data_IF_663776284190
#
_entry.id   IF_663776284190
#
_cell.length_a   1.000
_cell.length_b   1.000
_cell.length_c   1.000
_cell.angle_alpha   90.00
_cell.angle_beta   90.00
_cell.angle_gamma   90.00
#
_symmetry.space_group_name_H-M   'P 1'
#
loop_
_entity.id
_entity.type
_entity.pdbx_description
1 polymer ?
#
# COMPACT_ATOMS: atom_id res chain seq x y z
N UNK A 1 -22.04 -14.98 -23.33
CA UNK A 1 -20.99 -14.83 -23.44
C UNK A 1 -19.37 -14.97 -22.62
N UNK A 2 -18.77 -14.66 -23.79
CA UNK A 2 -16.95 -14.97 -23.65
C UNK A 2 -16.35 -14.10 -23.29
N UNK A 3 -16.43 -13.24 -22.19
CA UNK A 3 -15.47 -11.72 -22.01
C UNK A 3 -16.31 -11.67 -20.53
N UNK A 4 -14.92 -11.19 -19.70
CA UNK A 4 -15.63 -10.49 -18.83
C UNK A 4 -13.87 -9.67 -18.34
N UNK A 5 -14.27 -8.57 -17.24
CA UNK A 5 -13.14 -8.02 -16.32
C UNK A 5 -12.89 -8.62 -14.89
N UNK A 6 -11.47 -9.02 -14.71
CA UNK A 6 -11.26 -8.92 -13.31
C UNK A 6 -10.03 -7.82 -13.11
N UNK A 7 -10.57 -7.06 -11.30
CA UNK A 7 -9.14 -6.70 -11.00
C UNK A 7 -8.69 -7.48 -9.67
N UNK A 8 -7.80 -7.50 -10.20
CA UNK A 8 -6.65 -8.35 -9.05
C UNK A 8 -5.16 -7.36 -8.00
N UNK A 9 -5.93 -7.82 -6.68
CA UNK A 9 -4.93 -6.95 -6.06
C UNK A 9 -3.43 -7.00 -5.96
N UNK A 10 -2.29 -6.14 -6.33
CA UNK A 10 -1.12 -7.06 -6.33
C UNK A 10 -0.63 -7.38 -5.61
N UNK A 11 -1.11 -7.72 -3.84
CA UNK A 11 -0.45 -8.21 -2.77
C UNK A 11 -1.29 -9.52 -2.67
N UNK A 12 -2.10 -9.88 -3.60
CA UNK A 12 -3.03 -11.25 -2.99
C UNK A 12 -2.23 -12.70 -3.09
N UNK A 13 -0.92 -12.65 -3.94
CA UNK A 13 -0.25 -13.83 -3.69
C UNK A 13 0.23 -13.99 -1.88
N UNK A 14 0.87 -12.58 -1.05
CA UNK A 14 1.39 -12.45 -0.21
C UNK A 14 -0.43 -12.95 0.88
N UNK A 15 -1.05 -13.02 0.58
CA UNK A 15 -2.43 -13.31 1.78
C UNK A 15 -2.54 -15.04 1.46
N UNK A 16 -1.77 -15.59 0.49
CA UNK A 16 -2.08 -17.19 0.46
C UNK A 16 -0.56 -17.77 1.37
N UNK A 17 -0.94 -18.46 2.48
CA UNK A 17 -0.33 -18.96 3.53
C UNK A 17 0.56 -19.59 2.71
N UNK A 18 0.28 -20.63 1.64
CA UNK A 18 1.34 -21.64 0.87
C UNK A 18 2.60 -20.43 0.58
N UNK A 19 2.05 -19.89 -0.41
CA UNK A 19 2.87 -18.64 -1.16
C UNK A 19 3.79 -17.79 -0.21
N UNK A 20 2.98 -17.46 0.63
CA UNK A 20 3.76 -16.53 2.10
C UNK A 20 4.50 -17.54 2.36
N UNK A 21 4.48 -18.36 3.35
CA UNK A 21 5.78 -19.50 3.76
C UNK A 21 6.92 -19.73 2.60
N UNK A 22 6.58 -19.93 1.65
CA UNK A 22 7.50 -20.27 0.30
C UNK A 22 8.36 -18.63 0.40
N UNK A 23 7.86 -17.51 0.21
CA UNK A 23 8.45 -16.10 -0.30
C UNK A 23 9.15 -16.09 1.00
N UNK A 24 8.57 -16.17 2.74
CA UNK A 24 9.81 -15.87 4.08
C UNK A 24 10.69 -16.86 3.80
N UNK A 25 10.56 -18.42 3.55
CA UNK A 25 11.99 -18.95 3.25
C UNK A 25 13.02 -18.30 2.18
N UNK A 26 12.66 -17.56 1.40
CA UNK A 26 13.36 -17.38 -0.29
C UNK A 26 14.16 -16.48 0.84
N UNK A 27 13.49 -15.56 1.38
CA UNK A 27 13.65 -14.25 2.04
C UNK A 27 15.06 -14.55 2.85
N UNK A 28 14.79 -15.67 3.59
CA UNK A 28 15.14 -16.58 5.23
C UNK A 28 16.55 -16.55 4.09
N UNK A 29 16.77 -17.02 2.99
CA UNK A 29 17.58 -17.76 2.22
C UNK A 29 18.64 -16.10 1.45
N UNK A 30 17.93 -15.58 1.57
CA UNK A 30 18.70 -14.75 0.72
C UNK A 30 19.57 -13.39 1.95
N UNK A 31 18.41 -13.49 2.79
CA UNK A 31 19.13 -12.96 4.17
C UNK A 31 20.90 -13.58 4.84
N UNK A 32 20.56 -14.61 4.56
CA UNK A 32 21.97 -15.68 4.85
C UNK A 32 23.08 -16.02 3.97
N UNK A 33 22.79 -15.13 2.74
CA UNK A 33 23.75 -15.15 1.68
C UNK A 33 24.21 -15.98 0.40
N UNK A 34 22.96 -16.75 0.47
CA UNK A 34 22.97 -18.31 -0.68
C UNK A 34 22.47 -17.60 -1.64
N UNK A 35 23.31 -18.20 -2.65
CA UNK A 35 23.33 -18.12 -4.29
C UNK A 35 21.88 -18.58 -4.58
N UNK A 36 21.71 -17.61 -5.82
CA UNK A 36 20.23 -17.86 -6.53
C UNK A 36 19.82 -18.90 -6.89
N UNK A 37 20.87 -19.97 -7.55
CA UNK A 37 20.79 -21.08 -7.91
C UNK A 37 21.14 -22.03 -6.82
N UNK A 38 21.57 -22.09 -5.81
CA UNK A 38 21.70 -22.43 -4.67
C UNK A 38 20.13 -23.12 -4.03
N UNK A 39 19.35 -21.78 -4.30
CA UNK A 39 18.26 -21.44 -3.46
C UNK A 39 17.12 -22.63 -3.41
N UNK A 40 17.12 -23.06 -4.72
CA UNK A 40 15.56 -23.94 -4.96
C UNK A 40 16.37 -25.42 -4.15
N UNK A 41 17.52 -25.94 -4.02
CA UNK A 41 17.61 -26.81 -3.14
C UNK A 41 17.90 -27.11 -1.82
N UNK A 42 18.08 -26.15 -1.46
CA UNK A 42 17.45 -25.50 0.30
C UNK A 42 16.35 -25.23 0.78
N UNK A 43 15.03 -24.99 -0.02
CA UNK A 43 13.82 -24.91 0.20
C UNK A 43 13.50 -26.14 1.19
N UNK A 44 12.49 -26.08 1.77
CA UNK A 44 11.46 -27.20 2.54
C UNK A 44 11.22 -28.09 1.07
N UNK A 45 10.87 -29.16 1.55
CA UNK A 45 10.38 -30.29 0.61
C UNK A 45 8.90 -29.45 -0.30
N UNK A 46 8.14 -29.45 0.72
CA UNK A 46 7.37 -28.55 0.19
C UNK A 46 6.68 -27.05 -0.03
N UNK A 47 7.73 -26.56 0.15
CA UNK A 47 8.29 -24.79 -0.91
C UNK A 47 8.54 -25.56 -1.77
N UNK A 48 9.76 -26.47 -2.07
CA UNK A 48 10.34 -27.19 -3.39
C UNK A 48 9.37 -27.47 -4.00
N UNK A 49 8.03 -28.03 -3.97
CA UNK A 49 7.00 -28.73 -4.64
C UNK A 49 6.25 -27.98 -4.95
N UNK A 50 5.74 -26.53 -4.41
CA UNK A 50 4.90 -25.51 -4.84
C UNK A 50 5.83 -24.21 -5.84
N UNK A 51 7.10 -24.64 -5.35
CA UNK A 51 7.71 -23.66 -6.20
C UNK A 51 8.25 -24.50 -7.72
N UNK A 52 8.10 -25.57 -7.94
CA UNK A 52 8.45 -26.20 -8.98
C UNK A 52 7.12 -26.27 -10.06
N UNK A 53 5.86 -26.39 -9.05
CA UNK A 53 4.78 -26.08 -9.80
C UNK A 53 4.82 -24.36 -10.62
N UNK A 54 5.03 -23.63 -9.92
CA UNK A 54 5.23 -22.48 -10.95
C UNK A 54 5.19 -22.39 -12.11
N UNK A 55 5.16 -21.63 -13.14
CA UNK A 55 5.95 -20.79 -13.99
C UNK A 55 7.13 -20.73 -13.94
N UNK A 56 7.68 -20.15 -14.89
CA UNK A 56 9.46 -20.27 -14.84
C UNK A 56 9.57 -18.50 -14.54
N UNK A 57 8.84 -18.16 -15.42
CA UNK A 57 8.95 -16.75 -15.53
C UNK A 57 8.57 -15.74 -13.62
N UNK A 58 7.40 -16.83 -13.44
CA UNK A 58 7.45 -16.27 -11.47
C UNK A 58 8.40 -16.82 -10.87
N UNK A 59 8.92 -17.96 -11.33
CA UNK A 59 10.34 -19.25 -10.36
C UNK A 59 11.20 -17.57 -10.27
N UNK A 60 11.82 -16.99 -11.77
CA UNK A 60 12.92 -15.99 -11.66
C UNK A 60 12.31 -14.65 -10.65
N UNK A 61 11.48 -14.26 -10.67
CA UNK A 61 10.61 -12.66 -10.35
C UNK A 61 10.81 -13.15 -8.71
N UNK A 62 10.45 -14.29 -8.07
CA UNK A 62 10.60 -15.00 -6.63
C UNK A 62 12.10 -14.76 -6.03
N UNK A 63 13.00 -15.24 -7.02
CA UNK A 63 14.39 -15.06 -6.58
C UNK A 63 14.94 -13.69 -6.87
N UNK A 64 14.99 -12.80 -7.02
CA UNK A 64 15.35 -11.24 -7.35
C UNK A 64 15.26 -11.11 -5.97
N UNK A 65 16.40 -10.48 -5.70
CA UNK A 65 16.74 -9.92 -4.22
C UNK A 65 15.43 -8.45 -3.70
N UNK A 66 15.48 -8.38 -2.63
CA UNK A 66 14.47 -7.25 -2.17
C UNK A 66 15.29 -5.91 -2.47
N UNK A 67 14.60 -5.31 -2.81
CA UNK A 67 15.53 -3.65 -2.91
C UNK A 67 15.11 -3.02 -1.74
N UNK A 68 14.19 -3.01 -0.75
CA UNK A 68 14.18 -2.25 0.60
C UNK A 68 13.28 -3.01 1.30
N UNK A 69 13.36 -3.16 3.12
CA UNK A 69 12.55 -3.54 3.86
C UNK A 69 12.84 -5.27 3.88
N UNK A 70 12.47 -5.91 4.52
CA UNK A 70 12.24 -7.63 4.50
C UNK A 70 11.04 -7.83 4.05
N UNK A 71 10.66 -7.58 3.43
CA UNK A 71 8.81 -7.36 2.61
C UNK A 71 9.32 -7.47 0.91
N UNK A 72 8.76 -8.56 0.48
CA UNK A 72 8.84 -9.41 -0.87
C UNK A 72 8.52 -7.90 -1.64
N UNK A 73 9.47 -7.80 -2.68
CA UNK A 73 8.85 -6.70 -4.03
C UNK A 73 7.60 -7.52 -4.57
N UNK A 74 6.52 -6.99 -3.99
CA UNK A 74 4.92 -7.54 -4.51
C UNK A 74 4.88 -6.60 -5.69
N UNK A 75 5.07 -5.84 -5.66
CA UNK A 75 5.19 -4.93 -7.67
C UNK A 75 6.14 -5.79 -8.29
N UNK A 76 7.06 -6.33 -8.26
CA UNK A 76 7.30 -6.75 -8.93
C UNK A 76 7.26 -8.33 -9.78
N UNK A 77 6.66 -9.33 -8.79
CA UNK A 77 5.87 -9.92 -9.26
C UNK A 77 4.55 -10.06 -9.94
N UNK A 78 4.46 -10.41 -11.63
CA UNK A 78 3.19 -10.44 -12.22
C UNK A 78 2.02 -11.09 -12.08
N UNK A 79 1.71 -11.15 -10.87
CA UNK A 79 0.46 -11.75 -10.65
C UNK A 79 -0.59 -11.74 -11.66
N UNK A 80 -0.72 -11.48 -12.05
CA UNK A 80 -2.20 -11.13 -13.28
C UNK A 80 -1.60 -11.96 -14.24
N UNK A 81 -0.30 -12.53 -14.43
CA UNK A 81 -0.06 -12.94 -15.25
C UNK A 81 0.29 -14.69 -15.06
N UNK A 82 0.18 -15.06 -14.07
CA UNK A 82 0.13 -15.93 -13.18
C UNK A 82 -0.78 -16.47 -13.27
N UNK A 83 -2.10 -15.60 -12.81
CA UNK A 83 -3.36 -16.03 -12.48
C UNK A 83 -3.84 -16.73 -14.18
N UNK A 84 -3.67 -15.59 -15.39
CA UNK A 84 -4.00 -16.11 -16.68
C UNK A 84 -3.38 -17.26 -17.23
N UNK A 85 -2.16 -17.30 -16.58
CA UNK A 85 -1.53 -18.83 -17.34
C UNK A 85 -2.13 -20.03 -16.32
N UNK A 86 -2.18 -19.68 -15.13
CA UNK A 86 -3.12 -20.77 -14.51
C UNK A 86 -4.42 -21.55 -15.03
N UNK A 87 -4.78 -20.11 -15.04
CA UNK A 87 -6.81 -20.27 -15.50
C UNK A 87 -6.30 -21.32 -17.33
N UNK A 88 -5.73 -20.57 -18.31
CA UNK A 88 -5.59 -21.00 -19.37
C UNK A 88 -5.50 -22.33 -19.51
N UNK A 89 -4.03 -22.81 -18.16
CA UNK A 89 -3.89 -24.31 -18.05
C UNK A 89 -5.17 -25.33 -17.81
N UNK A 90 -5.41 -24.60 -16.58
CA UNK A 90 -6.88 -25.54 -16.35
C UNK A 90 -8.17 -25.51 -17.13
N UNK A 91 -8.31 -24.40 -18.21
CA UNK A 91 -9.29 -24.33 -18.99
C UNK A 91 -9.03 -25.32 -20.28
N UNK A 92 -7.27 -25.38 -21.06
CA UNK A 92 -7.17 -26.28 -21.92
C UNK A 92 -7.18 -27.92 -21.22
N UNK A 93 -7.10 -27.98 -19.66
CA UNK A 93 -7.32 -29.38 -19.61
C UNK A 93 -8.69 -29.95 -19.68
N UNK A 94 -9.90 -28.84 -18.80
CA UNK A 94 -10.80 -28.96 -19.07
C UNK A 94 -11.78 -29.13 -21.08
N UNK A 95 -10.83 -28.79 -21.91
CA UNK A 95 -11.10 -28.63 -23.07
C UNK A 95 -10.93 -30.03 -23.50
N UNK A 96 -9.48 -30.67 -23.05
CA UNK A 96 -9.45 -32.02 -22.96
C UNK A 96 -10.08 -33.14 -22.93
N UNK A 97 -10.74 -32.69 -21.48
CA UNK A 97 -11.68 -33.86 -20.95
C UNK A 97 -13.11 -33.72 -21.15
N UNK A 98 -13.63 -33.10 -22.41
CA UNK A 98 -14.68 -32.72 -22.89
C UNK A 98 -15.80 -31.97 -21.78
N UNK A 99 -15.31 -31.28 -20.57
CA UNK A 99 -16.38 -30.63 -19.89
C UNK A 99 -16.43 -28.99 -20.44
N UNK A 100 -15.62 -28.53 -20.87
CA UNK A 100 -15.58 -27.31 -21.52
C UNK A 100 -15.80 -27.22 -22.75
N UNK A 101 -16.61 -27.10 -23.66
CA UNK A 101 -17.21 -26.88 -25.00
C UNK A 101 -17.02 -25.85 -25.52
N UNK A 102 -17.12 -24.72 -24.51
CA UNK A 102 -16.78 -23.02 -24.74
C UNK A 102 -15.49 -22.72 -25.61
N UNK A 103 -15.18 -21.23 -25.91
CA UNK A 103 -14.12 -20.64 -26.92
C UNK A 103 -12.81 -20.77 -26.34
N UNK A 104 -11.83 -21.14 -26.68
CA UNK A 104 -10.48 -20.61 -25.99
C UNK A 104 -10.27 -19.75 -25.26
N UNK A 105 -9.74 -19.77 -24.19
CA UNK A 105 -9.65 -19.00 -23.08
C UNK A 105 -8.52 -17.61 -23.78
N UNK A 106 -8.55 -16.58 -24.30
CA UNK A 106 -7.93 -15.37 -23.98
C UNK A 106 -7.79 -14.54 -22.86
N UNK A 107 -6.44 -14.19 -22.25
CA UNK A 107 -6.70 -13.11 -21.40
C UNK A 107 -5.66 -11.89 -21.59
N UNK A 108 -5.80 -10.75 -21.42
CA UNK A 108 -5.51 -9.47 -21.83
C UNK A 108 -4.84 -8.78 -20.20
N UNK A 109 -3.71 -8.77 -19.83
CA UNK A 109 -3.25 -8.53 -18.59
C UNK A 109 -2.80 -7.24 -18.39
N UNK A 110 -3.01 -6.37 -17.58
CA UNK A 110 -2.56 -4.71 -17.57
C UNK A 110 -2.06 -4.49 -15.60
N UNK A 111 -1.20 -3.91 -15.60
CA UNK A 111 -0.64 -3.79 -14.39
C UNK A 111 -1.08 -2.21 -14.60
N UNK A 112 -1.52 -1.24 -13.39
CA UNK A 112 -1.77 0.09 -13.39
C UNK A 112 -1.12 0.15 -12.08
N UNK A 113 0.06 0.56 -11.61
CA UNK A 113 0.52 0.96 -10.74
C UNK A 113 1.66 2.49 -10.69
N UNK A 114 2.25 2.46 -11.30
CA UNK A 114 3.59 3.54 -11.27
C UNK A 114 2.64 5.00 -12.21
N UNK A 115 1.75 4.77 -13.51
CA UNK A 115 1.29 5.99 -13.73
C UNK A 115 0.24 6.99 -13.14
N UNK A 116 -0.38 5.63 -11.74
CA UNK A 116 -1.11 6.38 -10.93
C UNK A 116 -0.69 7.68 -9.83
N UNK A 117 0.81 7.21 -9.35
CA UNK A 117 1.60 7.74 -8.49
C UNK A 117 1.92 9.22 -8.72
N UNK A 118 2.28 9.70 -10.07
CA UNK A 118 2.95 10.41 -10.30
C UNK A 118 1.61 11.15 -11.39
N UNK A 119 0.52 11.01 -11.15
CA UNK A 119 -0.82 12.06 -11.46
C UNK A 119 -1.04 13.28 -10.89
N UNK A 120 -1.38 14.59 -11.71
CA UNK A 120 -1.94 15.21 -10.89
C UNK A 120 -3.33 14.91 -9.78
N UNK A 121 -2.75 15.50 -8.78
CA UNK A 121 -3.73 15.27 -7.49
C UNK A 121 -4.98 15.93 -7.78
N UNK A 122 -6.45 14.95 -7.59
CA UNK A 122 -7.63 15.76 -7.33
C UNK A 122 -8.11 16.98 -6.20
N UNK A 123 -8.77 17.64 -6.53
CA UNK A 123 -9.35 18.63 -5.66
C UNK A 123 -9.13 18.59 -3.99
N UNK A 124 -10.03 17.29 -3.91
CA UNK A 124 -9.82 16.84 -2.88
C UNK A 124 -8.31 16.57 -1.95
N UNK A 125 -7.63 15.55 -2.85
CA UNK A 125 -6.21 15.56 -2.82
C UNK A 125 -5.59 17.34 -1.77
N UNK A 126 -5.55 17.87 -2.85
CA UNK A 126 -4.96 19.19 -2.98
C UNK A 126 -5.66 19.94 -1.46
N UNK A 127 -7.00 20.07 -1.29
CA UNK A 127 -7.73 20.53 0.01
C UNK A 127 -7.06 19.79 1.50
N UNK A 128 -6.82 18.29 0.97
CA UNK A 128 -6.86 17.56 1.85
C UNK A 128 -4.66 17.40 2.65
N UNK A 129 -4.44 17.52 1.72
CA UNK A 129 -2.60 17.98 2.01
C UNK A 129 -2.55 19.01 2.31
N UNK A 130 -2.78 20.55 1.99
CA UNK A 130 -2.91 21.56 2.05
C UNK A 130 -3.54 21.93 3.63
N UNK A 131 -4.49 20.85 4.02
CA UNK A 131 -4.60 20.80 5.41
C UNK A 131 -4.32 20.14 6.61
N UNK A 132 -3.51 19.12 6.45
CA UNK A 132 -2.63 18.14 6.74
C UNK A 132 -1.23 18.93 6.94
N UNK A 133 -0.68 19.92 5.88
CA UNK A 133 0.53 20.81 5.67
C UNK A 133 0.33 21.78 7.12
N UNK A 134 -1.37 22.85 7.09
CA UNK A 134 -1.26 23.25 8.06
C UNK A 134 -1.12 22.97 9.75
N UNK A 135 -2.17 21.88 9.42
CA UNK A 135 -1.97 21.28 11.13
C UNK A 135 -0.22 20.80 11.45
N UNK A 136 0.79 20.17 10.62
CA UNK A 136 2.28 20.06 10.62
C UNK A 136 2.42 21.07 11.20
N UNK A 137 2.39 22.37 10.35
CA UNK A 137 3.09 23.79 10.59
C UNK A 137 2.14 24.06 11.66
N UNK A 138 1.08 24.21 12.52
CA UNK A 138 0.83 24.56 13.49
C UNK A 138 1.62 23.10 14.97
N UNK A 139 1.89 22.58 14.56
CA UNK A 139 2.46 21.10 15.97
C UNK A 139 3.81 21.90 15.55
N UNK A 140 4.72 22.15 14.87
CA UNK A 140 6.07 22.41 14.89
C UNK A 140 5.84 24.12 16.02
N UNK A 141 4.99 24.78 15.16
CA UNK A 141 5.06 26.25 16.07
C UNK A 141 4.72 26.00 17.25
N UNK A 142 3.85 25.02 18.15
CA UNK A 142 3.90 24.61 19.36
C UNK A 142 4.94 23.48 19.94
N UNK A 143 6.08 23.53 18.95
CA UNK A 143 7.45 22.75 19.36
C UNK A 143 7.05 21.08 20.14
N UNK A 144 5.63 20.84 19.61
CA UNK A 144 5.22 19.63 19.18
C UNK A 144 6.07 18.41 18.69
N UNK A 145 6.45 17.18 18.68
CA UNK A 145 7.05 16.11 18.03
C UNK A 145 6.62 14.77 18.29
N UNK A 146 7.01 13.99 17.63
CA UNK A 146 5.89 12.51 17.26
C UNK A 146 4.74 12.49 17.25
N UNK A 147 4.20 13.52 16.66
CA UNK A 147 2.74 13.73 16.33
C UNK A 147 2.15 13.51 15.01
N UNK A 148 1.39 12.48 14.29
CA UNK A 148 1.11 12.84 13.38
C UNK A 148 -0.54 13.86 13.37
N UNK A 149 -0.33 14.05 11.80
CA UNK A 149 -1.50 14.90 11.85
C UNK A 149 -2.62 14.17 11.00
N UNK A 150 -3.95 14.77 11.62
CA UNK A 150 -5.10 14.18 11.02
C UNK A 150 -6.33 15.16 10.62
N UNK A 151 -6.65 14.67 9.66
CA UNK A 151 -8.08 15.54 9.57
C UNK A 151 -9.57 14.03 9.44
N UNK A 152 -10.62 14.78 10.03
CA UNK A 152 -11.40 13.96 10.12
C UNK A 152 -12.84 14.13 9.64
N UNK A 153 -13.90 13.70 9.32
CA UNK A 153 -15.18 14.36 8.57
C UNK A 153 -14.78 14.47 6.64
N UNK A 154 -13.87 13.42 6.30
CA UNK A 154 -14.02 13.78 4.91
C UNK A 154 -14.84 13.54 4.16
N UNK A 155 -15.93 12.72 4.40
CA UNK A 155 -16.77 13.38 3.27
C UNK A 155 -17.88 14.40 3.51
N UNK A 156 -17.61 15.44 4.63
CA UNK A 156 -18.21 16.38 4.49
C UNK A 156 -17.58 17.66 3.73
N UNK A 157 -18.44 18.95 3.13
CA UNK A 157 -17.39 20.13 2.71
C UNK A 157 -16.57 20.38 3.38
N UNK A 158 -14.91 20.89 2.71
CA UNK A 158 -13.98 21.24 3.29
C UNK A 158 -14.26 22.11 4.79
N UNK A 159 -15.03 22.92 4.38
CA UNK A 159 -15.54 23.64 5.29
C UNK A 159 -16.30 22.97 6.92
N UNK A 160 -16.34 21.92 7.16
CA UNK A 160 -16.86 21.18 8.21
C UNK A 160 -15.80 19.95 8.51
N UNK A 161 -14.26 20.01 7.78
CA UNK A 161 -13.51 18.92 8.29
C UNK A 161 -12.84 19.82 10.03
N UNK A 162 -12.44 18.40 10.27
CA UNK A 162 -12.17 18.41 11.81
C UNK A 162 -10.82 17.96 11.66
N UNK A 163 -9.97 18.99 12.13
CA UNK A 163 -8.20 19.00 12.70
C UNK A 163 -7.72 18.71 13.51
N UNK A 164 -6.92 17.29 13.55
CA UNK A 164 -6.19 16.92 14.76
C UNK A 164 -5.11 16.61 14.58
N UNK A 165 -4.76 15.77 15.74
CA UNK A 165 -3.01 15.23 15.80
C UNK A 165 -3.26 14.10 17.03
N UNK A 166 -2.27 13.22 16.79
CA UNK A 166 -2.59 11.80 17.50
C UNK A 166 -0.74 11.63 17.82
N UNK A 167 -0.20 11.82 19.12
CA UNK A 167 1.01 10.94 19.07
C UNK A 167 1.35 9.88 18.60
N UNK A 168 2.32 9.48 18.23
CA UNK A 168 2.91 8.38 17.92
C UNK A 168 3.08 7.54 19.11
N UNK A 169 3.33 8.16 20.10
CA UNK A 169 3.72 7.18 21.68
C UNK A 169 2.80 6.53 22.25
N UNK A 170 1.57 7.13 22.25
CA UNK A 170 0.45 6.86 23.49
C UNK A 170 -0.74 6.20 22.64
N UNK A 171 -1.25 4.81 23.55
CA UNK A 171 -2.18 3.99 22.80
C UNK A 171 -3.23 4.82 23.66
N UNK A 172 -2.88 6.03 24.09
CA UNK A 172 -4.45 6.96 24.82
C UNK A 172 -5.40 7.88 24.31
N UNK A 173 -6.51 6.74 24.06
CA UNK A 173 -7.64 7.63 23.11
C UNK A 173 -8.00 9.55 23.73
N UNK A 174 -6.87 10.27 24.21
CA UNK A 174 -7.44 11.07 25.11
C UNK A 174 -6.53 11.99 24.18
N UNK A 175 -6.22 12.63 23.14
CA UNK A 175 -5.64 14.13 22.72
C UNK A 175 -7.12 15.10 22.78
N UNK A 176 -6.43 16.47 22.72
CA UNK A 176 -7.60 17.56 23.02
C UNK A 176 -8.08 18.35 21.67
N UNK A 177 -9.59 18.44 21.66
CA UNK A 177 -10.05 19.10 20.92
C UNK A 177 -9.24 20.93 20.76
N UNK A 178 -8.60 20.59 19.26
CA UNK A 178 -8.96 22.17 18.74
C UNK A 178 -10.48 22.23 18.89
N UNK A 179 -11.24 22.39 19.80
CA UNK A 179 -12.89 23.47 19.88
C UNK A 179 -12.39 25.04 19.28
N UNK A 180 -12.46 24.83 17.97
CA UNK A 180 -13.43 26.10 16.96
C UNK A 180 -13.41 25.55 15.93
N UNK A 181 -15.02 25.50 15.51
CA UNK A 181 -15.71 25.70 14.31
C UNK A 181 -15.03 26.73 13.24
N UNK A 182 -14.12 27.30 13.09
CA UNK A 182 -13.62 28.53 12.84
C UNK A 182 -11.97 28.69 12.12
N UNK A 183 -11.59 27.35 11.81
CA UNK A 183 -10.03 27.27 10.94
C UNK A 183 -10.45 28.13 9.72
N UNK A 184 -11.45 27.81 9.05
CA UNK A 184 -11.31 28.44 7.77
C UNK A 184 -11.89 30.04 7.63
N UNK A 185 -12.28 30.84 8.79
CA UNK A 185 -13.10 32.11 8.44
C UNK A 185 -12.19 33.12 9.04
N UNK A 186 -11.04 32.90 10.47
CA UNK A 186 -10.77 33.78 11.13
C UNK A 186 -9.13 33.77 10.78
N UNK A 187 -8.53 34.76 10.65
CA UNK A 187 -6.74 35.17 10.91
C UNK A 187 -6.76 35.68 12.71
N UNK A 188 -6.86 34.81 13.11
CA UNK A 188 -7.25 35.03 14.57
C UNK A 188 -6.45 33.79 15.10
N UNK A 189 -5.29 33.61 15.57
CA UNK A 189 -4.64 33.14 16.94
C UNK A 189 -5.57 32.04 17.44
N UNK A 190 -5.29 30.49 17.41
CA UNK A 190 -5.89 30.09 18.71
C UNK A 190 -4.81 29.95 19.79
N UNK A 191 -4.53 30.85 20.58
CA UNK A 191 -4.19 30.38 21.46
C UNK A 191 -4.56 31.11 23.01
N UNK A 192 -4.38 30.43 24.12
CA UNK A 192 -5.06 30.86 25.03
C UNK A 192 -4.31 29.81 26.12
N UNK A 193 -3.43 30.01 27.27
CA UNK A 193 -2.42 30.83 27.13
C UNK A 193 -1.09 30.29 28.29
N UNK A 194 -0.57 29.78 27.13
CA UNK A 194 0.79 29.79 27.92
C UNK A 194 2.05 31.20 27.74
N UNK A 195 1.74 31.54 29.11
CA UNK A 195 2.96 32.78 29.63
C UNK A 195 3.79 32.80 28.65
N UNK A 196 4.69 32.75 27.26
CA UNK A 196 5.76 33.03 27.00
C UNK A 196 5.18 34.35 26.24
N UNK A 197 5.53 35.49 26.25
CA UNK A 197 5.19 36.94 25.42
C UNK A 197 6.32 36.69 24.29
N UNK A 198 5.85 37.05 23.32
CA UNK A 198 6.11 37.78 22.39
C UNK A 198 5.12 38.75 20.99
N UNK A 199 5.64 40.08 21.35
CA UNK A 199 5.54 41.10 20.18
C UNK A 199 5.47 40.59 19.32
N UNK A 200 4.56 41.16 18.38
CA UNK A 200 5.24 41.41 16.68
C UNK A 200 5.36 40.70 15.44
N UNK A 201 5.40 40.15 14.55
CA UNK A 201 4.98 41.56 13.78
C UNK A 201 3.65 41.00 12.61
N UNK A 202 2.78 41.91 12.28
CA UNK A 202 1.73 41.98 10.95
C UNK A 202 2.62 41.67 9.60
N UNK A 203 2.65 41.20 9.11
CA UNK A 203 3.01 41.16 7.62
C UNK A 203 2.21 40.88 6.95
N UNK A 204 1.67 41.98 5.53
CA UNK A 204 0.59 42.48 4.49
C UNK A 204 0.52 41.37 3.69
#
# INVERSE_FOLDING_TARGET
KYHGVILLPEGLIENIPEVYALLQEIHGLHAHGVSVEEISSRLSPWASALFEFLPPFIKKQLLLHPESDDTAQLSQIETEKLMAQLVETEMNRRLKSGEYTGKKFNAICHFFGYQARGSLPSKFDCDYANALGHISYHLIGAGLNGYMATVTNLKQPVSQWQCWWRSNHCNDDREEMATGSRCISDRKACCSPCSCGFEGQAIR
#
